data_IF_293491024285
#
_entry.id   IF_293491024285
#
_cell.length_a   1.000
_cell.length_b   1.000
_cell.length_c   1.000
_cell.angle_alpha   90.00
_cell.angle_beta   90.00
_cell.angle_gamma   90.00
#
_symmetry.space_group_name_H-M   'P 1'
#
loop_
_entity.id
_entity.type
_entity.pdbx_description
1 polymer ?
#
# COMPACT_ATOMS: atom_id res chain seq x y z
N UNK A 1 -0.41 35.10 -3.36
CA UNK A 1 0.31 34.16 -2.31
C UNK A 1 2.01 33.81 -1.91
N UNK A 2 1.93 33.80 -1.04
CA UNK A 2 3.32 33.18 -0.83
C UNK A 2 3.37 32.23 -1.72
N UNK A 3 4.02 31.19 -2.74
CA UNK A 3 4.23 29.94 -3.13
C UNK A 3 4.64 29.36 -2.15
N UNK A 4 3.77 27.62 -1.70
CA UNK A 4 4.27 27.18 -0.79
C UNK A 4 5.63 26.43 -1.21
N UNK A 5 6.59 26.06 -0.23
CA UNK A 5 7.88 25.08 -0.53
C UNK A 5 6.82 23.68 -1.13
N UNK A 6 6.47 23.23 -2.22
CA UNK A 6 6.61 22.12 -2.52
C UNK A 6 8.07 21.58 -2.56
N UNK A 7 8.37 20.26 -2.11
CA UNK A 7 9.49 20.23 -1.83
C UNK A 7 9.80 19.23 -2.94
N UNK A 8 10.76 18.76 -3.34
CA UNK A 8 11.23 17.36 -4.54
C UNK A 8 10.57 16.12 -4.13
N UNK A 9 10.56 16.25 -2.88
CA UNK A 9 10.16 14.73 -2.37
C UNK A 9 8.28 14.87 -2.36
N UNK A 10 7.37 15.80 -2.35
CA UNK A 10 5.88 16.16 -2.97
C UNK A 10 5.88 15.84 -3.77
N UNK A 11 6.36 16.60 -4.87
CA UNK A 11 6.31 16.43 -6.54
C UNK A 11 6.73 15.33 -7.10
N UNK A 12 7.08 14.32 -6.24
CA UNK A 12 7.52 12.64 -6.69
C UNK A 12 6.65 11.54 -6.29
N UNK A 13 6.04 12.28 -4.97
CA UNK A 13 5.30 11.21 -4.52
C UNK A 13 3.50 11.19 -5.02
N UNK A 14 3.40 12.40 -6.00
CA UNK A 14 2.60 12.66 -6.88
C UNK A 14 2.05 11.70 -8.08
N UNK A 15 3.01 11.41 -8.64
CA UNK A 15 3.42 10.65 -9.41
C UNK A 15 3.47 9.16 -9.65
N UNK A 16 3.70 8.55 -8.71
CA UNK A 16 3.76 7.42 -8.30
C UNK A 16 2.74 6.00 -7.49
N UNK A 17 2.49 4.94 -7.51
CA UNK A 17 1.46 4.41 -7.00
C UNK A 17 1.57 4.47 -5.30
N UNK A 18 1.32 4.57 -4.87
CA UNK A 18 1.29 4.84 -3.09
C UNK A 18 1.70 3.45 -2.59
N UNK A 19 0.59 2.66 -3.00
CA UNK A 19 1.25 0.76 -2.51
C UNK A 19 1.78 -0.19 -3.98
N UNK A 20 2.64 -0.79 -3.59
CA UNK A 20 3.31 -1.38 -4.97
C UNK A 20 3.12 -3.24 -4.36
N UNK A 21 2.77 -3.84 -5.17
CA UNK A 21 3.37 -5.40 -5.07
C UNK A 21 4.32 -5.59 -5.23
N UNK A 22 5.13 -4.92 -6.31
CA UNK A 22 6.65 -4.76 -6.60
C UNK A 22 7.42 -4.00 -5.40
N UNK A 23 8.52 -4.37 -5.69
CA UNK A 23 9.84 -3.75 -4.44
C UNK A 23 10.51 -1.98 -5.39
N UNK A 24 9.96 -1.27 -5.22
CA UNK A 24 10.00 0.28 -5.17
C UNK A 24 11.96 0.16 -5.95
N UNK A 25 12.80 0.79 -6.46
CA UNK A 25 14.01 1.06 -6.36
C UNK A 25 14.35 1.67 -5.16
N UNK A 26 14.15 2.30 -4.11
CA UNK A 26 14.13 3.29 -3.23
C UNK A 26 14.13 1.86 -1.98
N UNK A 27 12.71 1.29 -2.24
CA UNK A 27 12.89 0.20 -1.09
C UNK A 27 14.11 -1.03 -1.48
N UNK A 28 14.25 -0.97 -2.26
CA UNK A 28 15.77 -2.14 -2.64
C UNK A 28 16.60 -1.49 -1.69
N UNK A 29 17.23 -0.08 -2.45
CA UNK A 29 18.22 0.12 -1.84
C UNK A 29 18.32 0.63 -0.57
N UNK A 30 16.98 0.12 0.45
CA UNK A 30 16.94 0.51 2.00
C UNK A 30 17.17 -0.02 2.25
N UNK A 31 16.39 -1.55 1.93
CA UNK A 31 16.66 -3.23 2.23
C UNK A 31 17.87 -3.66 2.12
N UNK A 32 18.72 -3.14 0.66
CA UNK A 32 20.25 -3.85 0.82
C UNK A 32 20.89 -3.05 2.11
N UNK A 33 21.01 -1.73 2.16
CA UNK A 33 21.32 -1.27 3.21
C UNK A 33 21.27 -1.82 4.30
N UNK A 34 20.21 -1.89 4.73
CA UNK A 34 19.86 -2.66 6.25
C UNK A 34 19.79 -4.09 6.35
N UNK A 35 19.90 -4.92 5.50
CA UNK A 35 20.22 -6.56 5.50
C UNK A 35 21.71 -6.42 5.70
N UNK A 36 22.23 -6.23 4.93
CA UNK A 36 23.52 -6.35 4.87
C UNK A 36 24.19 -5.86 6.74
N UNK A 37 24.06 -4.68 6.29
CA UNK A 37 24.35 -3.81 7.22
C UNK A 37 24.36 -3.56 8.90
N UNK A 38 22.69 -4.68 9.22
CA UNK A 38 22.52 -5.03 10.54
C UNK A 38 22.24 -6.18 10.87
N UNK A 39 22.70 -7.76 10.23
CA UNK A 39 22.92 -8.65 11.31
C UNK A 39 22.50 -9.42 10.58
N UNK A 40 22.09 -9.73 9.11
CA UNK A 40 21.71 -10.98 8.23
C UNK A 40 22.84 -11.32 8.02
N UNK A 41 23.41 -12.80 8.13
CA UNK A 41 24.72 -13.05 7.62
C UNK A 41 24.17 -14.51 6.90
N UNK A 42 25.11 -14.93 5.62
CA UNK A 42 25.10 -16.44 5.20
C UNK A 42 24.65 -16.53 3.97
N UNK A 43 24.99 -15.17 3.56
CA UNK A 43 23.65 -15.22 2.14
C UNK A 43 24.32 -16.01 0.83
N UNK A 44 25.79 -16.30 1.30
CA UNK A 44 25.97 -17.41 -0.12
C UNK A 44 25.41 -18.50 0.14
N UNK A 45 25.38 -19.20 0.89
CA UNK A 45 24.29 -20.10 1.50
C UNK A 45 23.08 -20.16 1.25
N UNK A 46 22.15 -18.95 1.29
CA UNK A 46 20.98 -18.30 0.93
C UNK A 46 20.92 -18.12 -0.77
N UNK A 47 21.92 -17.95 -1.32
CA UNK A 47 21.58 -17.94 -2.68
C UNK A 47 22.22 -19.01 -3.03
N UNK A 48 22.40 -20.32 -3.02
CA UNK A 48 22.78 -21.36 -2.94
C UNK A 48 21.63 -22.14 -2.83
N UNK A 49 21.01 -21.40 -1.51
CA UNK A 49 19.14 -22.37 -1.57
C UNK A 49 18.51 -21.65 -2.49
N UNK A 50 18.58 -20.53 -2.96
CA UNK A 50 17.43 -20.43 -4.07
C UNK A 50 18.05 -20.57 -5.35
N UNK A 51 19.28 -20.74 -5.29
CA UNK A 51 19.87 -21.83 -6.80
C UNK A 51 19.01 -23.09 -6.84
N UNK A 52 19.24 -24.05 -5.59
CA UNK A 52 18.49 -25.21 -5.43
C UNK A 52 17.26 -25.69 -5.41
N UNK A 53 16.63 -24.26 -5.69
CA UNK A 53 15.00 -24.43 -6.03
C UNK A 53 14.84 -23.55 -7.00
N UNK A 54 15.06 -22.94 -7.98
CA UNK A 54 14.86 -22.32 -9.23
C UNK A 54 15.97 -22.97 -9.88
N UNK A 55 16.76 -23.30 -9.66
CA UNK A 55 17.67 -23.64 -11.00
C UNK A 55 18.56 -22.57 -11.22
N UNK A 56 19.77 -22.75 -11.08
CA UNK A 56 20.77 -21.75 -11.49
C UNK A 56 20.64 -21.29 -12.98
N UNK A 57 20.16 -21.68 -14.52
CA UNK A 57 20.16 -20.88 -15.22
C UNK A 57 19.22 -19.54 -15.53
N UNK A 58 18.23 -20.13 -14.64
CA UNK A 58 16.73 -18.92 -14.31
C UNK A 58 17.10 -17.84 -13.63
N UNK A 59 18.45 -18.09 -12.65
CA UNK A 59 18.51 -16.83 -11.74
C UNK A 59 19.42 -16.31 -13.02
N UNK A 60 20.64 -16.74 -12.87
CA UNK A 60 21.37 -15.78 -14.01
C UNK A 60 21.33 -15.24 -15.52
N UNK A 61 19.79 -15.71 -15.92
CA UNK A 61 19.07 -14.88 -16.80
C UNK A 61 18.53 -13.95 -16.55
N UNK A 62 17.90 -14.41 -14.98
CA UNK A 62 16.97 -13.07 -14.15
C UNK A 62 18.37 -11.56 -13.80
N UNK A 63 19.37 -11.94 -12.97
CA UNK A 63 20.42 -11.15 -12.30
C UNK A 63 21.06 -10.39 -13.67
N UNK A 64 21.02 -10.74 -14.65
CA UNK A 64 21.94 -10.09 -15.86
C UNK A 64 23.01 -10.77 -15.71
N UNK A 65 23.71 -11.85 -15.13
CA UNK A 65 24.64 -12.70 -14.67
C UNK A 65 25.52 -12.73 -16.30
N UNK A 66 26.01 -12.65 -16.88
CA UNK A 66 27.37 -13.30 -17.92
C UNK A 66 28.13 -14.17 -17.42
N UNK A 67 28.15 -15.23 -16.60
CA UNK A 67 29.38 -15.81 -15.64
C UNK A 67 28.79 -16.98 -15.39
N UNK A 68 29.69 -17.79 -15.74
CA UNK A 68 30.10 -19.28 -15.24
C UNK A 68 29.71 -19.51 -13.44
N UNK A 69 28.11 -20.53 -13.72
CA UNK A 69 27.77 -20.79 -12.22
C UNK A 69 29.02 -21.35 -10.98
N UNK A 70 30.09 -21.33 -11.12
CA UNK A 70 31.33 -21.67 -10.33
C UNK A 70 32.04 -20.16 -10.30
N UNK A 71 32.06 -19.59 -11.00
CA UNK A 71 32.27 -17.93 -10.93
C UNK A 71 31.75 -17.23 -10.13
N UNK A 72 29.89 -17.50 -10.53
CA UNK A 72 28.82 -16.79 -9.17
C UNK A 72 28.84 -17.47 -7.41
N UNK A 73 29.28 -18.73 -7.07
CA UNK A 73 29.50 -19.25 -6.47
C UNK A 73 30.95 -18.16 -5.93
N UNK A 74 31.66 -18.17 -6.81
CA UNK A 74 33.13 -17.56 -5.59
C UNK A 74 33.24 -16.51 -5.93
N UNK A 75 32.48 -15.38 -6.60
CA UNK A 75 32.03 -14.00 -6.25
C UNK A 75 30.93 -13.77 -5.33
N UNK A 76 29.52 -14.59 -4.74
CA UNK A 76 29.85 -14.48 -3.22
C UNK A 76 30.45 -14.92 -2.15
N UNK A 77 31.41 -15.38 -2.69
CA UNK A 77 32.86 -15.96 -1.39
C UNK A 77 33.60 -15.07 -1.51
N UNK A 78 33.97 -13.76 -2.64
CA UNK A 78 34.80 -12.82 -2.89
C UNK A 78 34.66 -11.24 -2.66
N UNK A 79 33.47 -10.97 -2.94
CA UNK A 79 32.36 -10.09 -2.52
C UNK A 79 31.52 -10.37 -2.16
N UNK A 80 30.91 -10.45 -1.37
CA UNK A 80 29.40 -10.84 -0.65
C UNK A 80 28.31 -10.03 -0.38
N UNK A 81 29.42 -8.27 -0.44
CA UNK A 81 28.47 -7.03 -0.16
C UNK A 81 27.86 -6.74 -2.03
N UNK A 82 28.72 -7.00 -2.74
CA UNK A 82 28.37 -6.29 -4.03
C UNK A 82 27.30 -7.20 -4.41
N UNK A 83 27.63 -8.71 -4.38
CA UNK A 83 26.55 -10.04 -4.65
C UNK A 83 25.42 -9.61 -3.96
N UNK A 84 25.18 -9.27 -2.82
CA UNK A 84 24.19 -9.34 -2.09
C UNK A 84 23.46 -8.19 -2.63
N UNK A 85 24.01 -6.84 -2.93
CA UNK A 85 23.33 -5.74 -3.01
C UNK A 85 22.85 -6.23 -4.75
N UNK A 86 23.14 -7.02 -5.28
CA UNK A 86 23.29 -7.48 -6.62
C UNK A 86 21.90 -7.81 -6.52
N UNK A 87 21.52 -9.03 -6.12
CA UNK A 87 20.31 -9.92 -6.14
C UNK A 87 19.31 -8.25 -5.56
N UNK A 88 19.47 -7.94 -4.56
CA UNK A 88 17.87 -6.57 -4.07
C UNK A 88 18.11 -5.69 -5.29
N UNK A 89 18.74 -5.36 -6.02
CA UNK A 89 18.71 -4.42 -7.18
C UNK A 89 18.09 -5.03 -8.41
N UNK A 90 18.40 -6.07 -9.08
CA UNK A 90 18.62 -6.58 -10.12
C UNK A 90 16.99 -7.76 -10.44
N UNK A 91 17.16 -8.74 -8.96
CA UNK A 91 16.23 -9.83 -9.38
C UNK A 91 14.71 -9.06 -9.04
N UNK A 92 13.75 -9.79 -9.52
CA UNK A 92 12.17 -9.74 -9.27
C UNK A 92 11.75 -10.04 -8.14
N UNK A 93 10.78 -9.23 -7.58
CA UNK A 93 10.33 -9.10 -6.28
C UNK A 93 9.98 -10.69 -5.60
N UNK A 94 9.67 -11.51 -6.06
CA UNK A 94 9.55 -12.86 -5.41
C UNK A 94 10.97 -13.38 -4.83
N UNK A 95 11.73 -13.24 -6.35
CA UNK A 95 13.37 -14.13 -6.09
C UNK A 95 14.14 -12.79 -4.56
N UNK A 96 14.20 -11.41 -4.57
CA UNK A 96 14.40 -10.56 -3.27
C UNK A 96 14.09 -11.24 -2.32
N UNK A 97 12.43 -11.10 -2.27
CA UNK A 97 11.83 -12.05 -1.21
C UNK A 97 12.31 -13.35 -0.55
N UNK A 98 12.17 -14.15 -1.10
CA UNK A 98 12.48 -15.40 -0.91
C UNK A 98 13.99 -15.43 -0.67
N UNK A 99 14.75 -15.26 -1.71
CA UNK A 99 16.21 -14.75 -1.27
C UNK A 99 16.28 -14.33 0.49
N UNK A 100 15.51 -12.83 1.16
CA UNK A 100 15.91 -12.54 2.02
C UNK A 100 15.05 -13.40 3.11
N UNK A 101 14.29 -14.42 2.88
CA UNK A 101 13.45 -15.26 3.68
C UNK A 101 14.79 -16.48 4.12
N UNK A 102 15.58 -16.71 2.93
CA UNK A 102 16.50 -18.01 3.04
C UNK A 102 17.62 -17.28 3.62
N UNK A 103 18.12 -16.03 3.57
CA UNK A 103 19.07 -15.55 4.28
C UNK A 103 18.74 -15.23 5.97
N UNK A 104 17.60 -15.02 6.17
CA UNK A 104 16.84 -15.04 7.68
C UNK A 104 16.66 -16.26 8.28
N UNK A 105 16.18 -17.20 7.35
CA UNK A 105 16.27 -18.57 8.42
C UNK A 105 17.84 -18.82 8.36
N UNK A 106 18.74 -18.89 7.08
CA UNK A 106 19.84 -19.66 7.25
C UNK A 106 20.88 -18.59 8.28
N UNK A 107 20.58 -17.23 8.77
CA UNK A 107 21.02 -16.66 9.86
C UNK A 107 20.55 -17.10 11.45
N UNK A 108 19.36 -17.67 11.23
CA UNK A 108 18.55 -17.82 12.78
C UNK A 108 18.98 -19.14 13.16
N UNK A 109 19.69 -20.04 12.22
CA UNK A 109 19.53 -21.86 12.58
C UNK A 109 21.51 -21.69 12.50
N UNK A 110 22.23 -20.22 12.73
CA UNK A 110 23.46 -20.47 12.40
C UNK A 110 24.46 -19.82 13.79
N UNK A 111 25.18 -20.23 14.27
CA UNK A 111 25.89 -20.14 15.70
C UNK A 111 26.62 -18.35 15.58
N UNK A 112 26.32 -17.71 14.89
CA UNK A 112 26.96 -16.13 14.45
C UNK A 112 26.38 -15.32 14.92
N UNK A 113 25.09 -14.85 15.53
CA UNK A 113 24.07 -14.02 15.80
C UNK A 113 23.40 -14.07 16.95
N UNK A 114 22.80 -13.62 17.50
CA UNK A 114 21.99 -13.58 18.73
C UNK A 114 20.69 -13.46 18.03
N UNK A 115 19.43 -14.28 18.26
CA UNK A 115 18.16 -13.80 17.58
C UNK A 115 17.75 -13.09 17.88
N UNK A 116 17.49 -12.21 18.84
CA UNK A 116 16.77 -10.96 19.26
C UNK A 116 17.39 -9.71 18.19
N UNK A 117 18.73 -10.10 17.17
CA UNK A 117 19.37 -9.41 16.53
C UNK A 117 18.93 -9.56 15.40
N UNK A 118 18.65 -10.90 14.82
CA UNK A 118 17.66 -11.26 13.25
C UNK A 118 16.69 -10.63 13.35
N UNK A 119 15.52 -10.81 14.86
CA UNK A 119 14.22 -10.09 14.67
C UNK A 119 14.33 -8.44 14.63
N UNK A 120 14.77 -8.21 15.45
CA UNK A 120 15.58 -6.33 15.06
C UNK A 120 15.44 -5.93 13.56
N UNK A 121 16.53 -6.68 13.19
CA UNK A 121 16.55 -6.83 11.64
C UNK A 121 14.99 -6.53 11.03
N UNK A 122 14.37 -7.96 10.89
CA UNK A 122 13.29 -8.44 10.32
C UNK A 122 12.02 -7.10 10.35
N UNK A 123 12.16 -6.52 11.68
CA UNK A 123 11.34 -5.20 12.49
C UNK A 123 11.62 -4.02 11.62
N UNK A 124 12.88 -4.26 11.15
CA UNK A 124 13.21 -2.91 10.66
C UNK A 124 13.12 -3.03 8.81
N UNK A 125 13.34 -4.37 8.42
CA UNK A 125 12.54 -4.24 6.98
C UNK A 125 11.69 -4.15 7.19
N UNK A 126 10.72 -4.59 7.73
CA UNK A 126 8.90 -4.56 7.98
C UNK A 126 8.34 -3.12 7.70
N UNK A 127 9.04 -2.22 8.14
CA UNK A 127 9.18 -0.78 8.89
C UNK A 127 9.63 -0.24 7.10
N UNK A 128 10.31 -0.81 6.90
CA UNK A 128 11.08 -0.53 5.17
C UNK A 128 9.93 -0.67 4.10
N UNK A 129 9.26 -1.86 4.48
CA UNK A 129 8.42 -1.87 3.30
C UNK A 129 6.89 -1.16 3.75
N UNK A 130 7.09 -1.14 5.03
CA UNK A 130 5.64 -0.23 5.38
C UNK A 130 5.40 1.10 4.40
N UNK A 131 6.82 1.83 5.37
CA UNK A 131 6.86 3.22 4.45
C UNK A 131 7.06 3.94 3.05
N UNK A 132 7.37 2.30 2.41
CA UNK A 132 7.49 2.73 0.99
C UNK A 132 6.24 2.07 0.31
N UNK A 133 5.07 1.97 1.24
CA UNK A 133 4.17 1.27 0.53
C UNK A 133 3.86 -0.03 0.15
N UNK A 134 5.04 -0.88 0.24
CA UNK A 134 5.08 -2.46 -0.09
C UNK A 134 4.08 -3.27 0.53
N UNK A 135 3.36 -3.79 -0.27
CA UNK A 135 1.94 -5.00 0.14
C UNK A 135 2.44 -6.40 0.42
N UNK A 136 3.72 -6.26 1.21
CA UNK A 136 4.59 -7.64 1.28
C UNK A 136 4.54 -7.22 3.09
N UNK A 137 4.43 -8.45 3.81
CA UNK A 137 4.48 -8.46 5.51
C UNK A 137 5.62 -9.90 5.94
N UNK A 138 6.74 -9.13 6.64
CA UNK A 138 7.47 -10.01 7.10
C UNK A 138 7.07 -10.80 8.14
N UNK A 139 6.21 -12.08 8.67
CA UNK A 139 6.01 -12.70 9.45
C UNK A 139 7.16 -13.88 9.82
N UNK A 140 7.33 -13.84 11.72
CA UNK A 140 8.22 -14.95 11.76
C UNK A 140 7.53 -15.53 12.92
N UNK A 141 7.98 -16.72 13.30
CA UNK A 141 7.27 -17.89 14.67
C UNK A 141 8.80 -17.47 15.69
N UNK A 142 8.20 -18.43 16.80
CA UNK A 142 9.17 -19.03 17.65
C UNK A 142 10.25 -19.82 16.90
N UNK A 143 9.95 -20.46 16.71
CA UNK A 143 11.06 -21.59 15.34
C UNK A 143 12.10 -20.96 14.85
N UNK A 144 11.86 -19.54 14.35
CA UNK A 144 12.25 -18.97 13.11
C UNK A 144 12.15 -18.90 11.54
N UNK A 145 10.91 -19.33 11.57
CA UNK A 145 10.31 -19.32 10.43
C UNK A 145 9.97 -17.77 9.64
N UNK A 146 11.19 -17.06 9.32
CA UNK A 146 10.75 -15.93 8.52
C UNK A 146 9.85 -16.10 7.21
N UNK A 147 9.14 -15.63 6.78
CA UNK A 147 8.29 -15.57 5.84
C UNK A 147 7.37 -14.23 5.30
N UNK A 148 7.83 -13.94 3.83
CA UNK A 148 6.74 -12.87 3.60
C UNK A 148 5.53 -13.17 3.23
N UNK A 149 4.60 -12.34 3.45
CA UNK A 149 2.44 -12.82 2.59
C UNK A 149 2.41 -11.67 2.45
N UNK A 150 1.35 -11.50 1.18
CA UNK A 150 0.93 -10.53 0.27
C UNK A 150 0.08 -9.86 1.45
N UNK A 151 -0.34 -8.35 1.36
CA UNK A 151 -1.45 -7.99 2.15
C UNK A 151 -1.79 -7.09 1.04
N UNK A 152 -2.90 -7.36 0.56
CA UNK A 152 -4.12 -6.67 -0.07
C UNK A 152 -3.82 -7.84 -1.23
N UNK A 153 -4.37 -6.83 -2.44
CA UNK A 153 -4.38 -7.56 -3.93
C UNK A 153 -4.16 -6.70 -4.99
N UNK A 154 -3.81 -7.14 -5.86
CA UNK A 154 -3.18 -6.40 -7.01
C UNK A 154 -4.31 -5.31 -7.24
N UNK A 155 -5.70 -5.44 -7.25
CA UNK A 155 -7.01 -4.50 -7.70
C UNK A 155 -6.68 -3.08 -6.47
N UNK A 156 -6.05 -3.60 -5.18
CA UNK A 156 -5.69 -2.31 -4.30
C UNK A 156 -4.73 -1.16 -5.22
N UNK A 157 -4.11 -1.72 -5.97
CA UNK A 157 -2.48 -0.82 -6.73
C UNK A 157 -3.85 -0.06 -7.93
N UNK A 158 -4.35 -0.79 -8.65
CA UNK A 158 -5.22 -0.70 -9.40
C UNK A 158 -6.32 0.69 -9.27
N UNK A 159 -6.75 0.54 -8.41
CA UNK A 159 -7.85 1.37 -7.39
C UNK A 159 -6.99 2.68 -6.70
N UNK A 160 -6.02 2.91 -6.64
CA UNK A 160 -5.05 3.74 -5.83
C UNK A 160 -4.69 4.44 -7.22
N UNK A 161 -4.18 4.13 -8.52
CA UNK A 161 -3.61 5.00 -9.78
C UNK A 161 -4.66 5.21 -10.26
N UNK A 162 -6.09 4.70 -10.42
CA UNK A 162 -7.24 5.12 -10.93
C UNK A 162 -7.76 6.77 -10.19
N UNK A 163 -7.49 6.32 -8.84
CA UNK A 163 -7.79 7.57 -7.93
C UNK A 163 -6.95 8.60 -7.73
N UNK A 164 -5.60 8.30 -7.87
CA UNK A 164 -4.78 9.33 -8.20
C UNK A 164 -4.70 10.20 -9.21
N UNK A 165 -4.80 9.23 -10.28
CA UNK A 165 -4.93 9.87 -11.82
C UNK A 165 -6.19 10.68 -11.40
N UNK A 166 -7.46 10.76 -10.86
CA UNK A 166 -8.32 11.61 -11.12
C UNK A 166 -8.44 13.02 -9.87
N UNK A 167 -7.66 12.88 -8.90
CA UNK A 167 -7.14 14.01 -7.79
C UNK A 167 -6.38 14.78 -8.80
N UNK A 168 -5.35 14.36 -9.75
CA UNK A 168 -4.54 15.57 -9.98
C UNK A 168 -4.58 16.62 -11.06
N UNK A 169 -4.76 17.81 -10.48
CA UNK A 169 -5.03 19.02 -11.13
C UNK A 169 -6.33 18.88 -11.64
N UNK A 170 -7.65 18.08 -11.01
CA UNK A 170 -9.06 18.32 -11.73
C UNK A 170 -10.04 18.81 -11.17
N UNK A 171 -11.47 18.41 -11.12
CA UNK A 171 -11.93 19.08 -10.11
C UNK A 171 -12.26 18.32 -8.95
N UNK A 172 -11.46 17.17 -8.69
CA UNK A 172 -12.20 15.99 -7.32
C UNK A 172 -10.65 16.28 -6.31
N UNK A 173 -10.26 17.49 -6.84
CA UNK A 173 -8.40 17.58 -5.69
C UNK A 173 -9.04 17.77 -4.24
N UNK A 174 -9.77 18.96 -4.50
CA UNK A 174 -10.19 18.95 -2.81
C UNK A 174 -11.57 18.25 -2.36
N UNK A 175 -12.51 17.64 -3.33
CA UNK A 175 -13.64 16.23 -2.37
C UNK A 175 -12.77 15.47 -2.03
N UNK A 176 -11.47 14.83 -2.55
CA UNK A 176 -10.63 13.26 -2.45
C UNK A 176 -9.49 13.90 -1.42
N UNK A 177 -9.42 14.99 -0.59
CA UNK A 177 -8.31 15.61 -0.04
C UNK A 177 -8.35 14.87 1.35
N UNK A 178 -9.78 14.35 1.90
CA UNK A 178 -9.77 13.50 3.20
C UNK A 178 -9.17 12.53 2.75
N UNK A 179 -9.33 11.55 1.81
CA UNK A 179 -8.91 10.56 1.43
C UNK A 179 -7.20 9.97 1.04
N UNK A 180 -6.34 11.46 1.00
CA UNK A 180 -4.99 12.01 1.00
C UNK A 180 -4.69 11.35 2.47
N UNK A 181 -5.25 12.55 3.31
CA UNK A 181 -5.05 12.19 5.03
C UNK A 181 -5.21 10.72 5.10
N UNK A 182 -6.13 10.25 4.84
CA UNK A 182 -6.41 8.77 5.52
C UNK A 182 -5.10 7.64 4.64
N UNK A 183 -5.00 8.31 3.99
CA UNK A 183 -3.65 7.90 3.03
C UNK A 183 -2.30 7.59 3.44
N UNK A 184 -2.42 9.15 3.94
CA UNK A 184 -0.81 9.41 4.59
C UNK A 184 -0.71 8.84 5.95
N UNK A 185 -1.78 8.70 6.58
CA UNK A 185 -2.22 8.00 8.10
C UNK A 185 -1.45 6.67 8.12
N UNK A 186 -1.99 6.05 7.13
CA UNK A 186 -1.73 4.64 6.76
C UNK A 186 0.00 4.25 6.60
N UNK A 187 0.44 5.03 5.58
CA UNK A 187 1.92 5.59 5.63
C UNK A 187 2.90 5.72 6.38
N UNK A 188 2.25 6.57 7.35
CA UNK A 188 2.87 7.18 8.37
C UNK A 188 2.60 5.69 9.96
N UNK A 189 1.96 4.65 9.36
CA UNK A 189 1.72 3.66 10.77
C UNK A 189 0.65 4.26 11.46
N UNK A 190 0.15 4.99 11.73
CA UNK A 190 -0.65 5.31 11.78
C UNK A 190 -2.34 4.82 12.36
N UNK A 191 -2.12 3.43 12.32
CA UNK A 191 -3.84 2.83 12.04
C UNK A 191 -4.57 3.10 13.27
N UNK A 192 -5.58 3.78 13.16
CA UNK A 192 -6.29 4.59 14.46
C UNK A 192 -7.69 4.99 13.57
N UNK A 193 -8.62 5.65 14.63
CA UNK A 193 -10.29 5.97 14.03
C UNK A 193 -10.01 6.94 13.21
N UNK A 194 -9.37 7.87 12.58
CA UNK A 194 -8.87 8.49 12.23
C UNK A 194 -9.09 8.19 10.71
N UNK A 195 -8.68 7.25 10.07
CA UNK A 195 -8.44 6.67 9.12
C UNK A 195 -10.08 6.46 8.38
N UNK A 196 -10.76 5.61 9.24
CA UNK A 196 -12.37 5.75 9.21
C UNK A 196 -13.28 6.66 8.84
N UNK A 197 -12.80 7.42 9.40
CA UNK A 197 -13.33 9.19 9.56
C UNK A 197 -12.94 10.18 8.39
N UNK A 198 -11.94 9.81 8.02
CA UNK A 198 -10.90 10.62 6.71
C UNK A 198 -11.52 9.80 5.39
N UNK A 199 -11.87 8.48 5.33
CA UNK A 199 -12.58 7.99 4.25
C UNK A 199 -14.06 8.25 4.28
N UNK A 200 -14.94 8.26 5.15
CA UNK A 200 -16.21 8.55 5.43
C UNK A 200 -16.31 10.03 4.50
N UNK A 201 -15.64 10.91 5.44
CA UNK A 201 -15.71 12.41 4.44
C UNK A 201 -15.24 12.18 3.42
N UNK A 202 -14.33 11.51 2.60
CA UNK A 202 -13.93 11.52 1.14
C UNK A 202 -15.22 11.40 0.62
N UNK A 203 -15.92 10.52 0.97
CA UNK A 203 -17.34 9.80 -0.21
C UNK A 203 -18.55 10.98 0.36
N UNK A 204 -18.20 11.51 1.29
CA UNK A 204 -19.62 12.45 1.68
C UNK A 204 -19.10 13.48 0.57
N UNK A 205 -17.95 14.34 1.00
CA UNK A 205 -17.38 15.14 0.08
C UNK A 205 -17.72 15.18 -1.57
N UNK A 206 -17.61 14.11 -1.91
CA UNK A 206 -17.62 13.42 -3.05
C UNK A 206 -18.80 14.03 -3.72
N UNK A 207 -20.07 12.76 -3.19
CA UNK A 207 -21.04 13.21 -3.45
C UNK A 207 -21.82 14.19 -3.32
N UNK A 208 -21.28 15.22 -2.10
CA UNK A 208 -21.61 16.95 -2.34
C UNK A 208 -21.36 17.74 -3.25
N UNK A 209 -20.26 17.48 -3.67
CA UNK A 209 -19.79 17.73 -4.80
C UNK A 209 -19.99 17.65 -6.09
N UNK A 210 -20.79 16.68 -6.32
CA UNK A 210 -21.36 16.30 -7.77
C UNK A 210 -23.24 16.77 -7.09
N UNK A 211 -23.71 17.01 -6.57
CA UNK A 211 -25.31 16.88 -6.29
C UNK A 211 -25.53 18.47 -5.80
N UNK A 212 -24.52 19.15 -5.40
CA UNK A 212 -24.02 20.71 -4.88
C UNK A 212 -23.73 21.52 -6.26
N UNK A 213 -22.13 21.36 -5.79
CA UNK A 213 -21.34 22.21 -6.70
C UNK A 213 -21.55 22.14 -8.03
N UNK A 214 -21.27 21.11 -8.66
CA UNK A 214 -21.81 20.97 -10.44
C UNK A 214 -22.73 20.71 -10.84
N UNK A 215 -23.78 19.84 -10.43
CA UNK A 215 -25.06 19.95 -10.82
C UNK A 215 -26.13 20.30 -10.46
N UNK A 216 -26.84 21.41 -9.14
CA UNK A 216 -27.55 22.28 -8.62
C UNK A 216 -29.02 21.43 -7.92
N UNK A 217 -28.51 20.17 -7.74
CA UNK A 217 -29.64 19.08 -7.56
C UNK A 217 -30.14 19.60 -5.95
N UNK A 218 -29.31 19.74 -5.56
CA UNK A 218 -29.65 19.95 -3.80
C UNK A 218 -29.35 21.38 -3.56
N UNK A 219 -29.91 22.61 -2.95
CA UNK A 219 -28.92 24.17 -2.32
C UNK A 219 -28.61 23.87 -1.22
N UNK A 220 -28.65 22.91 -0.42
CA UNK A 220 -27.82 22.58 0.94
C UNK A 220 -27.01 21.57 1.03
N UNK A 221 -25.98 21.96 1.41
CA UNK A 221 -24.97 21.13 1.47
C UNK A 221 -24.81 20.20 3.05
N UNK A 222 -25.29 20.65 3.86
CA UNK A 222 -25.52 20.26 5.15
C UNK A 222 -26.51 18.87 5.23
N UNK A 223 -26.93 18.50 4.28
CA UNK A 223 -27.31 16.96 4.35
C UNK A 223 -26.49 15.69 4.86
N UNK A 224 -27.46 15.02 4.84
CA UNK A 224 -26.57 13.64 5.48
C UNK A 224 -26.16 12.83 4.10
N UNK A 225 -24.67 12.51 4.13
CA UNK A 225 -24.65 11.08 2.85
C UNK A 225 -25.81 10.32 2.36
N UNK A 226 -26.50 9.86 3.22
CA UNK A 226 -27.73 9.21 2.59
C UNK A 226 -28.56 9.64 1.47
N UNK A 227 -29.34 11.23 1.70
CA UNK A 227 -30.03 11.93 1.04
C UNK A 227 -29.03 12.10 -0.33
N UNK A 228 -28.02 12.64 -0.47
CA UNK A 228 -26.78 12.65 -2.38
C UNK A 228 -27.26 11.41 -2.37
N UNK A 229 -26.54 10.11 -1.87
CA UNK A 229 -27.09 8.80 -2.12
C UNK A 229 -27.81 8.58 -2.94
N UNK A 230 -29.40 9.05 -2.27
CA UNK A 230 -30.81 8.89 -2.80
C UNK A 230 -30.82 9.69 -3.93
N UNK A 231 -30.00 10.82 -3.79
CA UNK A 231 -30.06 11.88 -5.31
C UNK A 231 -29.38 11.45 -6.70
N UNK A 232 -27.95 10.95 -6.22
CA UNK A 232 -27.56 10.53 -6.88
C UNK A 232 -28.03 8.87 -7.64
N UNK A 233 -28.66 8.08 -6.98
CA UNK A 233 -29.82 6.87 -7.66
C UNK A 233 -30.90 7.48 -8.31
N UNK A 234 -31.70 8.85 -8.13
CA UNK A 234 -32.82 8.93 -8.80
C UNK A 234 -32.32 10.23 -10.03
N UNK A 235 -30.93 9.80 -10.06
CA UNK A 235 -30.48 10.66 -11.34
C UNK A 235 -29.72 9.75 -12.40
N UNK A 236 -29.93 8.32 -11.72
CA UNK A 236 -29.46 7.17 -12.52
C UNK A 236 -28.42 6.89 -12.42
N UNK A 237 -27.24 7.82 -11.69
CA UNK A 237 -25.32 7.63 -11.91
C UNK A 237 -24.98 6.33 -11.50
N UNK A 238 -25.79 5.79 -11.21
CA UNK A 238 -25.59 3.91 -10.70
C UNK A 238 -26.35 3.14 -11.63
N UNK A 239 -26.70 4.20 -13.16
CA UNK A 239 -27.10 2.69 -13.96
C UNK A 239 -27.99 1.37 -13.96
N UNK A 240 -27.37 0.25 -14.13
CA UNK A 240 -28.24 -0.53 -14.65
C UNK A 240 -27.99 -1.24 -13.08
N UNK A 241 -26.99 -1.21 -12.27
CA UNK A 241 -26.36 -1.60 -10.82
C UNK A 241 -26.69 -0.30 -9.85
N UNK A 242 -28.42 -0.06 -9.42
CA UNK A 242 -28.70 1.15 -8.63
C UNK A 242 -28.71 0.32 -7.20
N UNK A 243 -28.04 -1.07 -6.85
CA UNK A 243 -28.04 -1.92 -5.60
C UNK A 243 -26.58 -1.07 -5.26
N UNK A 244 -25.48 -0.11 -6.04
CA UNK A 244 -24.18 0.32 -5.83
C UNK A 244 -24.55 1.18 -4.92
N UNK A 245 -25.75 2.08 -4.35
CA UNK A 245 -25.93 2.96 -3.71
C UNK A 245 -26.40 2.51 -2.44
N UNK A 246 -26.61 1.27 -1.73
CA UNK A 246 -27.10 0.67 -0.72
C UNK A 246 -25.78 -0.22 -0.02
N UNK A 247 -24.91 -0.30 -1.15
CA UNK A 247 -23.25 -1.12 -0.76
C UNK A 247 -22.28 0.07 -0.17
N UNK A 248 -22.41 1.17 -0.95
CA UNK A 248 -22.05 2.49 -0.44
C UNK A 248 -21.89 3.05 0.84
N UNK A 249 -23.54 3.05 1.13
CA UNK A 249 -24.15 3.17 2.55
C UNK A 249 -24.11 2.07 3.25
N UNK A 250 -23.76 0.98 3.17
CA UNK A 250 -23.61 0.03 3.94
C UNK A 250 -22.32 -0.14 4.70
N UNK A 251 -21.10 0.97 3.48
CA UNK A 251 -19.36 0.89 3.43
C UNK A 251 -19.66 2.48 4.89
N UNK A 252 -20.11 3.22 4.37
CA UNK A 252 -20.36 4.10 5.26
C UNK A 252 -20.85 4.23 6.47
N UNK A 253 -22.24 3.77 6.60
CA UNK A 253 -22.45 3.41 7.75
C UNK A 253 -21.88 2.54 8.72
N UNK A 254 -20.81 2.12 8.15
CA UNK A 254 -19.48 0.95 8.72
C UNK A 254 -18.51 1.53 9.50
N UNK A 255 -17.92 2.46 8.47
CA UNK A 255 -17.08 3.66 8.50
C UNK A 255 -17.49 4.60 9.87
N UNK A 256 -18.87 5.30 9.55
CA UNK A 256 -19.18 5.79 11.35
C UNK A 256 -19.37 5.02 12.44
N UNK A 257 -19.82 3.59 12.03
CA UNK A 257 -19.68 3.52 13.67
C UNK A 257 -18.32 3.08 14.18
N UNK A 258 -17.58 2.68 13.34
CA UNK A 258 -15.88 2.53 13.83
C UNK A 258 -15.16 3.89 14.09
N UNK A 259 -15.69 4.97 13.77
CA UNK A 259 -15.16 6.11 15.15
C UNK A 259 -16.00 6.47 15.70
N UNK A 260 -17.39 6.63 15.45
CA UNK A 260 -18.02 7.21 16.41
C UNK A 260 -18.09 6.57 17.88
N UNK A 261 -17.70 4.60 17.96
CA UNK A 261 -17.33 4.32 19.29
C UNK A 261 -16.28 4.55 19.76
N UNK A 262 -15.44 5.06 19.42
CA UNK A 262 -13.94 5.51 19.81
C UNK A 262 -14.18 7.15 20.35
N UNK A 263 -14.67 8.19 20.35
CA UNK A 263 -15.18 9.58 20.76
C UNK A 263 -15.98 9.61 21.73
N UNK A 264 -16.89 8.61 22.14
CA UNK A 264 -18.01 8.45 22.99
C UNK A 264 -17.38 8.03 24.68
N UNK A 265 -17.00 6.69 24.78
CA UNK A 265 -16.74 6.13 25.76
C UNK A 265 -15.57 6.21 26.33
N UNK A 266 -15.35 6.52 27.59
CA UNK A 266 -13.88 6.58 27.98
C UNK A 266 -13.51 5.46 28.47
N UNK A 267 -14.60 4.70 28.64
CA UNK A 267 -14.24 3.05 28.72
C UNK A 267 -13.45 2.47 27.80
N UNK A 268 -13.76 2.56 26.90
CA UNK A 268 -13.36 1.98 25.22
C UNK A 268 -12.09 2.91 24.69
N UNK A 269 -11.45 3.21 25.10
CA UNK A 269 -10.00 4.04 24.93
C UNK A 269 -8.81 2.68 24.79
N UNK A 270 -9.35 2.17 24.54
CA UNK A 270 -8.62 0.71 23.91
C UNK A 270 -9.38 0.63 22.96
N UNK A 271 -8.91 1.43 21.74
CA UNK A 271 -9.24 1.11 20.41
C UNK A 271 -9.53 0.23 19.77
N UNK A 272 -10.54 -0.65 19.21
CA UNK A 272 -10.27 -1.88 18.26
C UNK A 272 -8.66 -1.88 17.44
N UNK A 273 -8.02 -2.72 18.07
CA UNK A 273 -6.54 -2.37 17.44
C UNK A 273 -6.81 -2.38 15.77
N UNK A 274 -6.66 -1.48 15.24
CA UNK A 274 -7.12 -1.53 13.78
C UNK A 274 -5.65 -1.90 13.01
N UNK A 275 -5.24 -3.18 13.04
CA UNK A 275 -4.21 -3.58 12.00
C UNK A 275 -3.74 -2.95 11.07
N UNK A 276 -2.89 -3.00 10.63
CA UNK A 276 -2.57 -2.74 9.22
C UNK A 276 -3.48 -3.34 7.84
N UNK A 277 -4.08 -4.47 8.05
CA UNK A 277 -4.64 -5.00 7.02
C UNK A 277 -6.21 -4.69 6.73
N UNK A 278 -7.08 -4.41 8.14
CA UNK A 278 -8.04 -3.76 8.36
C UNK A 278 -8.02 -2.20 7.41
N UNK A 279 -7.03 -1.33 7.90
CA UNK A 279 -6.80 -0.49 7.66
C UNK A 279 -6.38 -0.02 5.59
N UNK A 280 -5.66 -1.45 5.44
CA UNK A 280 -5.59 -1.95 3.81
C UNK A 280 -7.12 -1.84 2.96
N UNK A 281 -7.43 -2.67 3.70
CA UNK A 281 -8.66 -3.01 3.11
C UNK A 281 -10.20 -1.91 3.40
N UNK A 282 -10.29 -1.27 4.00
CA UNK A 282 -10.59 -0.03 4.21
C UNK A 282 -10.62 1.04 3.33
N UNK A 283 -9.12 1.24 2.39
CA UNK A 283 -8.50 2.07 1.56
C UNK A 283 -8.99 1.75 0.19
N UNK A 284 -8.59 0.21 -0.02
CA UNK A 284 -9.17 -0.13 -1.48
C UNK A 284 -10.56 0.06 -1.40
N UNK A 285 -11.65 -0.64 -0.67
CA UNK A 285 -12.88 -0.91 -1.20
C UNK A 285 -13.61 0.62 -0.89
N UNK A 286 -12.88 1.80 -0.19
CA UNK A 286 -13.52 3.37 -0.30
C UNK A 286 -13.06 3.98 -1.70
N UNK A 287 -11.81 3.28 -2.08
CA UNK A 287 -10.78 4.42 -3.54
C UNK A 287 -11.75 3.73 -4.92
N UNK A 288 -12.31 2.15 -4.48
CA UNK A 288 -12.57 1.60 -5.84
C UNK A 288 -14.48 2.55 -5.42
N UNK A 289 -15.23 2.50 -4.51
CA UNK A 289 -16.42 3.14 -4.94
C UNK A 289 -16.05 4.57 -5.29
N UNK A 290 -15.34 5.30 -4.87
CA UNK A 290 -14.96 6.97 -5.21
C UNK A 290 -14.64 7.17 -6.71
N UNK A 291 -13.64 5.97 -7.10
CA UNK A 291 -13.81 5.55 -8.82
C UNK A 291 -14.84 5.59 -9.23
N UNK A 292 -15.59 4.63 -9.00
CA UNK A 292 -16.81 4.26 -9.60
C UNK A 292 -17.79 5.22 -9.40
N UNK A 293 -17.68 5.81 -7.98
CA UNK A 293 -18.90 7.33 -8.27
C UNK A 293 -18.48 7.99 -9.47
N UNK A 294 -17.21 8.74 -9.12
CA UNK A 294 -16.61 9.60 -10.44
C UNK A 294 -16.50 8.95 -11.63
N UNK A 295 -16.14 8.24 -12.13
CA UNK A 295 -16.08 7.47 -13.36
C UNK A 295 -17.58 7.50 -14.18
N UNK A 296 -18.60 6.83 -13.14
CA UNK A 296 -20.21 6.97 -13.64
C UNK A 296 -20.59 8.29 -13.39
N UNK A 297 -20.25 9.04 -12.73
CA UNK A 297 -21.31 10.76 -12.92
C UNK A 297 -20.25 10.99 -14.52
N UNK A 298 -18.95 10.89 -14.77
CA UNK A 298 -18.20 11.80 -16.00
C UNK A 298 -18.47 11.17 -17.09
N UNK A 299 -18.72 9.64 -17.21
CA UNK A 299 -19.33 8.67 -18.17
C UNK A 299 -21.05 9.65 -18.65
N UNK A 300 -21.66 9.68 -18.00
CA UNK A 300 -23.02 10.20 -18.13
C UNK A 300 -23.43 11.96 -18.42
N UNK A 301 -22.00 12.61 -17.71
CA UNK A 301 -22.17 14.26 -18.17
C UNK A 301 -21.20 14.71 -19.07
N UNK A 302 -20.03 13.97 -19.25
CA UNK A 302 -18.69 14.45 -19.85
C UNK A 302 -19.13 13.95 -21.48
N UNK A 303 -19.21 12.69 -22.04
CA UNK A 303 -19.94 12.17 -22.66
C UNK A 303 -20.75 12.81 -23.42
N UNK A 304 -22.30 13.52 -23.03
CA UNK A 304 -23.05 13.88 -23.13
C UNK A 304 -23.42 15.09 -23.69
N UNK A 305 -21.68 16.20 -23.49
CA UNK A 305 -21.06 17.33 -24.40
C UNK A 305 -20.60 17.68 -26.06
N UNK A 306 -20.98 16.56 -26.40
CA UNK A 306 -20.07 16.48 -28.19
C UNK A 306 -21.52 16.86 -29.05
#
# INVERSE_FOLDING_TARGET
MPDEFESLYDRRRDDEPRVNNDLTHRCRERLAFQTYGNGLRNHHEAFQGLVARRGFSELTEELELDTDPTEIVDWFGEDFQEAHNHVLLTANTITVLSYLEYAYWKTWNGDSVENKDVVGNAEQVQQILESEGILWELKHDADGQFRFQEIGHELMKEADEELTGLMMGTIWEEPLNDFNKAYELYLDRKYGSEIPEKLYNAIEDTVKTICVDLEDWEDNRDRNLVHYLDILREKDVFSPNPIMKDEIREMADSLEKTFAKVGNDRKNRHSPDMDRYYCSMLLHQVSAYLVFIINRYEQKHVDNTE
#
